data_IF_055635875907
#
_entry.id   IF_055635875907
#
_cell.length_a   1.000
_cell.length_b   1.000
_cell.length_c   1.000
_cell.angle_alpha   90.00
_cell.angle_beta   90.00
_cell.angle_gamma   90.00
#
_symmetry.space_group_name_H-M   'P 1'
#
loop_
_entity.id
_entity.type
_entity.pdbx_description
1 polymer ?
#
# COMPACT_ATOMS: atom_id res chain seq x y z
N UNK A 1 15.18 -12.03 -42.59
CA UNK A 1 14.71 -12.61 -41.02
C UNK A 1 14.74 -12.03 -40.49
N UNK A 2 15.29 -10.31 -40.09
CA UNK A 2 15.13 -9.79 -39.40
C UNK A 2 13.67 -9.44 -38.98
N UNK A 3 13.06 -9.00 -40.36
CA UNK A 3 11.71 -8.14 -40.04
C UNK A 3 10.86 -9.14 -39.77
N UNK A 4 10.78 -10.83 -40.20
CA UNK A 4 9.95 -11.70 -38.87
C UNK A 4 10.14 -11.82 -37.49
N UNK A 5 11.42 -11.60 -36.54
CA UNK A 5 12.19 -11.90 -35.58
C UNK A 5 11.44 -10.61 -35.05
N UNK A 6 11.23 -9.03 -35.77
CA UNK A 6 10.90 -7.93 -35.20
C UNK A 6 9.53 -8.32 -34.64
N UNK A 7 8.27 -9.11 -35.60
CA UNK A 7 7.50 -9.06 -35.38
C UNK A 7 7.03 -10.32 -34.69
N UNK A 8 7.79 -11.22 -34.24
CA UNK A 8 7.87 -12.21 -32.93
C UNK A 8 8.22 -11.93 -31.57
N UNK A 9 9.14 -10.40 -31.74
CA UNK A 9 9.30 -9.81 -30.57
C UNK A 9 7.95 -9.14 -29.79
N UNK A 10 7.72 -8.36 -31.39
CA UNK A 10 6.38 -7.26 -31.10
C UNK A 10 5.24 -8.71 -30.45
N UNK A 11 5.00 -9.14 -31.44
CA UNK A 11 4.02 -10.56 -30.91
C UNK A 11 4.23 -10.95 -29.47
N UNK A 12 5.29 -11.55 -28.74
CA UNK A 12 5.58 -11.45 -27.92
C UNK A 12 4.83 -10.62 -26.20
N UNK A 13 5.99 -9.36 -26.46
CA UNK A 13 5.45 -8.31 -25.86
C UNK A 13 3.96 -8.03 -26.08
N UNK A 14 3.07 -7.86 -27.00
CA UNK A 14 1.35 -8.10 -26.84
C UNK A 14 1.16 -8.78 -25.94
N UNK A 15 1.62 -10.40 -26.16
CA UNK A 15 0.94 -11.25 -25.06
C UNK A 15 1.29 -10.91 -23.77
N UNK A 16 2.61 -10.44 -23.55
CA UNK A 16 2.68 -9.90 -21.88
C UNK A 16 1.98 -9.11 -21.48
N UNK A 17 1.64 -7.75 -22.54
CA UNK A 17 0.43 -6.35 -22.36
C UNK A 17 -1.09 -7.36 -21.50
N UNK A 18 -1.31 -8.23 -22.49
CA UNK A 18 -2.40 -9.10 -22.29
C UNK A 18 -2.33 -10.08 -20.98
N UNK A 19 -1.42 -10.42 -20.80
CA UNK A 19 -1.28 -10.77 -19.64
C UNK A 19 -1.20 -9.99 -18.75
N UNK A 20 -0.80 -8.93 -18.49
CA UNK A 20 -0.65 -8.46 -17.39
C UNK A 20 -2.24 -7.25 -17.17
N UNK A 21 -2.38 -7.70 -18.12
CA UNK A 21 -3.83 -6.60 -18.63
C UNK A 21 -5.06 -7.19 -17.59
N UNK A 22 -4.98 -8.72 -17.95
CA UNK A 22 -6.14 -9.32 -17.23
C UNK A 22 -5.56 -9.73 -15.84
N UNK A 23 -4.29 -9.66 -15.35
CA UNK A 23 -3.75 -10.03 -13.91
C UNK A 23 -4.20 -9.03 -13.15
N UNK A 24 -4.20 -7.70 -13.82
CA UNK A 24 -4.48 -6.71 -12.79
C UNK A 24 -6.04 -6.57 -12.90
N UNK A 25 -6.72 -6.52 -14.11
CA UNK A 25 -8.30 -6.60 -14.08
C UNK A 25 -8.81 -8.00 -13.02
N UNK A 26 -8.25 -8.93 -12.38
CA UNK A 26 -8.64 -9.91 -11.61
C UNK A 26 -7.92 -9.39 -10.40
N UNK A 27 -6.89 -9.07 -10.24
CA UNK A 27 -6.53 -8.53 -8.81
C UNK A 27 -7.09 -7.06 -8.80
N UNK A 28 -7.89 -6.52 -9.43
CA UNK A 28 -8.36 -4.89 -9.17
C UNK A 28 -10.17 -5.72 -8.50
N UNK A 29 -10.75 -6.56 -9.75
CA UNK A 29 -12.00 -6.93 -9.15
C UNK A 29 -12.03 -8.03 -7.58
N UNK A 30 -10.82 -8.78 -7.25
CA UNK A 30 -10.73 -8.97 -6.14
C UNK A 30 -10.67 -8.23 -5.12
N UNK A 31 -9.81 -6.95 -5.20
CA UNK A 31 -9.95 -6.22 -3.72
C UNK A 31 -11.12 -5.48 -3.88
N UNK A 32 -12.03 -5.37 -4.83
CA UNK A 32 -13.57 -4.73 -4.85
C UNK A 32 -14.19 -5.71 -4.14
N UNK A 33 -13.55 -6.85 -3.46
CA UNK A 33 -14.52 -7.51 -3.35
C UNK A 33 -14.90 -6.84 -1.16
N UNK A 34 -14.00 -6.67 -1.00
CA UNK A 34 -13.32 -5.49 0.29
C UNK A 34 -14.50 -4.32 0.67
N UNK A 35 -14.58 -4.20 -0.37
CA UNK A 35 -15.60 -2.23 -0.29
C UNK A 35 -16.25 -2.04 0.33
N UNK A 36 -17.48 -3.32 1.17
CA UNK A 36 -18.35 -2.97 1.72
C UNK A 36 -17.66 -2.88 3.28
N UNK A 37 -16.57 -3.83 3.19
CA UNK A 37 -15.65 -4.19 4.93
C UNK A 37 -15.10 -3.43 4.85
N UNK A 38 -14.71 -2.29 4.17
CA UNK A 38 -13.83 -1.06 4.13
C UNK A 38 -14.67 -0.20 4.46
N UNK A 39 -15.97 0.15 3.72
CA UNK A 39 -16.87 0.89 4.35
C UNK A 39 -17.89 0.96 5.69
N UNK A 40 -17.73 -0.26 6.66
CA UNK A 40 -18.19 -0.50 7.59
C UNK A 40 -17.07 -0.46 8.36
N UNK A 41 -15.96 -0.68 8.26
CA UNK A 41 -14.90 -0.41 8.69
C UNK A 41 -14.68 1.10 9.25
N UNK A 42 -14.64 2.25 7.96
CA UNK A 42 -14.35 3.59 7.95
C UNK A 42 -15.64 3.92 8.52
N UNK A 43 -16.82 3.79 8.65
CA UNK A 43 -18.66 3.81 9.68
C UNK A 43 -17.83 4.12 11.05
N UNK A 44 -17.31 3.05 11.75
CA UNK A 44 -16.86 2.45 12.83
C UNK A 44 -15.71 3.25 13.59
N UNK A 45 -15.08 4.18 12.87
CA UNK A 45 -13.53 4.87 13.23
C UNK A 45 -13.73 6.25 13.02
N UNK A 46 -13.06 6.88 14.13
CA UNK A 46 -12.94 8.22 13.64
C UNK A 46 -11.32 8.08 13.23
N UNK A 47 -11.74 8.34 11.72
CA UNK A 47 -10.75 8.66 10.77
C UNK A 47 -10.46 9.00 9.94
N UNK A 48 -9.13 9.59 8.73
CA UNK A 48 -9.40 10.43 8.01
C UNK A 48 -8.67 10.16 7.22
N UNK A 49 -8.58 8.71 6.58
CA UNK A 49 -8.55 8.01 5.92
C UNK A 49 -9.50 7.80 4.95
N UNK A 50 -9.40 7.56 3.65
CA UNK A 50 -10.64 7.41 2.39
C UNK A 50 -11.36 5.93 2.23
N UNK A 51 -11.72 5.44 1.44
CA UNK A 51 -12.39 4.04 1.31
C UNK A 51 -11.17 3.78 -0.35
N UNK A 52 -10.94 5.19 -1.17
CA UNK A 52 -10.52 4.74 -2.14
C UNK A 52 -8.58 4.43 -1.79
N UNK A 53 -7.85 5.55 -1.03
CA UNK A 53 -6.47 4.81 -0.25
C UNK A 53 -6.49 3.74 0.04
N UNK A 54 -7.90 3.31 1.50
CA UNK A 54 -7.55 2.03 2.06
C UNK A 54 -8.07 0.61 0.73
N UNK A 55 -8.56 0.65 0.00
CA UNK A 55 -9.00 -0.26 -1.41
C UNK A 55 -7.41 -0.10 -2.39
N UNK A 56 -6.63 0.71 -2.55
CA UNK A 56 -5.66 1.01 -2.86
C UNK A 56 -4.54 0.23 -1.92
N UNK A 57 -4.48 0.24 -0.78
CA UNK A 57 -4.03 0.14 0.35
C UNK A 57 -3.43 -1.68 -0.09
N UNK A 58 -5.17 -2.12 0.52
CA UNK A 58 -5.28 -3.52 -0.13
C UNK A 58 -4.65 -4.01 -1.09
N UNK A 59 -4.98 -3.36 -2.67
CA UNK A 59 -4.38 -3.78 -3.62
C UNK A 59 -2.99 -3.56 -3.68
N UNK A 60 -2.14 -2.61 -2.59
CA UNK A 60 -0.60 -2.59 -3.23
C UNK A 60 -0.16 -3.69 -2.06
N UNK A 61 -0.89 -3.91 -0.81
CA UNK A 61 -0.40 -4.94 0.54
C UNK A 61 -0.25 -6.38 -0.43
N UNK A 62 -1.44 -7.06 -0.54
CA UNK A 62 -1.96 -8.42 -0.47
C UNK A 62 -2.68 -8.78 -2.15
N UNK A 63 -3.45 -7.61 -2.41
CA UNK A 63 -4.45 -7.80 -3.51
C UNK A 63 -5.65 -8.60 -3.45
N UNK A 64 -5.69 -8.32 -1.88
CA UNK A 64 -7.07 -9.30 -1.57
C UNK A 64 -6.90 -10.48 -1.31
N UNK A 65 -5.50 -11.31 -0.88
CA UNK A 65 -5.32 -12.95 -1.50
C UNK A 65 -5.06 -13.45 -0.43
N UNK A 66 -4.84 -13.22 0.94
CA UNK A 66 -4.69 -13.27 2.18
C UNK A 66 -5.16 -12.94 2.92
N UNK A 67 -5.79 -13.38 4.52
CA UNK A 67 -6.75 -13.09 5.31
C UNK A 67 -6.36 -11.82 6.00
N UNK A 68 -4.47 -11.37 6.33
CA UNK A 68 -4.35 -10.24 6.31
C UNK A 68 -4.32 -9.19 5.34
N UNK A 69 -5.10 -8.86 4.36
CA UNK A 69 -5.44 -8.50 3.62
C UNK A 69 -4.79 -6.74 3.47
N UNK A 70 -4.42 -6.06 5.22
CA UNK A 70 -3.77 -4.96 4.67
C UNK A 70 -2.69 -5.05 5.20
N UNK A 71 -1.95 -6.34 5.16
CA UNK A 71 -0.52 -6.95 6.29
C UNK A 71 -0.24 -5.98 7.16
N UNK A 72 -1.43 -5.79 8.08
CA UNK A 72 -1.28 -5.07 9.28
C UNK A 72 -0.87 -5.60 10.61
N UNK A 73 -0.56 -7.03 10.45
CA UNK A 73 -0.65 -8.28 11.88
C UNK A 73 0.93 -7.43 12.34
N UNK A 74 2.24 -6.79 11.48
CA UNK A 74 3.26 -6.44 11.99
C UNK A 74 3.31 -5.36 12.83
N UNK A 75 2.45 -4.40 12.41
CA UNK A 75 2.30 -2.72 13.02
C UNK A 75 1.08 -3.29 14.59
N UNK A 76 0.39 -4.71 14.71
CA UNK A 76 0.31 -4.83 15.67
C UNK A 76 0.32 -5.87 16.58
N UNK A 77 1.41 -6.62 16.26
CA UNK A 77 1.85 -8.18 17.02
C UNK A 77 3.32 -7.79 16.98
N UNK A 78 3.65 -7.22 16.03
CA UNK A 78 5.16 -7.42 15.48
C UNK A 78 5.51 -9.09 14.67
N UNK A 79 4.89 -9.57 14.72
CA UNK A 79 4.76 -11.12 14.25
C UNK A 79 3.94 -11.06 12.37
N UNK A 80 4.34 -11.15 11.40
CA UNK A 80 3.70 -11.47 10.36
C UNK A 80 2.46 -12.12 9.84
N UNK A 81 1.40 -11.64 9.57
CA UNK A 81 -0.14 -12.93 9.06
C UNK A 81 0.11 -13.24 10.32
N UNK A 82 -0.24 -12.82 11.38
CA UNK A 82 -0.65 -13.39 12.61
C UNK A 82 -2.52 -13.10 12.57
N UNK A 83 -3.12 -11.84 12.10
CA UNK A 83 -4.24 -11.50 12.02
C UNK A 83 -5.25 -12.47 10.95
N UNK A 84 -6.15 -13.13 11.24
CA UNK A 84 -6.47 -14.14 10.75
C UNK A 84 -8.05 -13.59 9.85
N UNK A 85 -8.09 -12.37 10.35
CA UNK A 85 -9.89 -12.08 10.24
C UNK A 85 -9.19 -10.75 9.39
N UNK A 86 -10.51 -11.10 8.32
CA UNK A 86 -9.98 -9.83 7.46
C UNK A 86 -10.53 -8.65 7.43
N UNK A 87 -11.28 -8.09 8.64
CA UNK A 87 -12.33 -7.28 9.27
C UNK A 87 -10.70 -6.36 10.15
N UNK A 88 -10.53 -7.47 10.85
CA UNK A 88 -9.57 -7.16 12.01
C UNK A 88 -8.36 -6.16 10.91
N UNK A 89 -7.80 -6.94 9.74
CA UNK A 89 -6.77 -6.62 9.18
C UNK A 89 -6.96 -5.61 9.03
N UNK A 90 -8.17 -5.07 8.46
CA UNK A 90 -8.69 -3.45 7.46
C UNK A 90 -8.80 -2.88 9.26
N UNK A 91 -9.41 -3.08 10.20
CA UNK A 91 -9.48 -2.09 10.92
C UNK A 91 -7.99 -1.66 11.45
N UNK A 92 -7.15 -2.13 11.81
CA UNK A 92 -5.41 -2.44 12.35
C UNK A 92 -5.01 -1.60 11.15
N UNK A 93 -5.32 -1.72 9.94
CA UNK A 93 -4.44 -0.64 8.96
C UNK A 93 -5.18 0.64 8.87
N UNK A 94 -6.38 0.64 9.05
CA UNK A 94 -6.95 2.09 9.11
C UNK A 94 -6.69 2.83 9.73
N UNK A 95 -6.71 1.97 10.95
CA UNK A 95 -5.89 2.92 12.51
C UNK A 95 -4.57 3.36 11.96
N UNK A 96 -3.69 2.47 11.47
CA UNK A 96 -2.50 2.92 11.33
C UNK A 96 -2.23 3.49 10.47
N UNK A 97 -2.76 3.69 9.23
CA UNK A 97 -2.94 4.53 8.58
C UNK A 97 -3.24 5.87 8.21
N UNK A 98 -4.17 6.02 9.62
CA UNK A 98 -4.94 7.17 10.00
C UNK A 98 -4.00 8.19 10.91
N UNK A 99 -3.25 7.32 11.57
CA UNK A 99 -1.96 7.95 12.41
C UNK A 99 -0.81 8.52 12.01
N UNK A 100 -0.56 7.99 10.60
CA UNK A 100 0.59 7.97 9.82
C UNK A 100 -0.22 9.43 9.34
N UNK A 101 -1.19 9.99 8.53
CA UNK A 101 -1.47 10.84 7.89
C UNK A 101 -1.66 12.32 8.94
N UNK A 102 -2.13 11.74 9.90
CA UNK A 102 -2.60 12.73 11.29
C UNK A 102 -1.15 13.48 11.74
N UNK A 103 -0.41 12.46 12.02
CA UNK A 103 1.57 12.92 12.07
C UNK A 103 2.06 13.70 10.56
N UNK A 104 1.62 13.26 9.50
CA UNK A 104 1.88 13.98 8.32
C UNK A 104 1.70 15.23 8.28
N UNK A 105 -0.01 15.72 8.50
CA UNK A 105 -0.32 16.71 8.48
C UNK A 105 0.35 17.62 9.83
N UNK A 106 0.32 17.13 10.74
CA UNK A 106 1.09 18.09 11.76
C UNK A 106 2.63 18.10 11.44
N UNK A 107 3.34 17.49 10.59
CA UNK A 107 4.55 17.50 10.61
C UNK A 107 4.65 18.32 8.61
N UNK A 108 3.44 18.88 8.33
CA UNK A 108 2.94 19.78 7.22
C UNK A 108 4.12 18.70 6.08
N UNK A 109 4.07 17.15 5.89
CA UNK A 109 4.14 16.74 4.69
C UNK A 109 3.38 16.15 3.95
N UNK A 110 3.69 15.65 2.80
CA UNK A 110 2.81 15.67 2.00
C UNK A 110 2.05 14.01 2.04
N UNK A 111 0.85 13.93 1.80
CA UNK A 111 -0.09 12.76 2.00
C UNK A 111 0.94 11.17 1.45
N UNK A 112 1.85 11.34 0.83
CA UNK A 112 2.65 10.13 0.26
C UNK A 112 3.67 9.76 1.42
N UNK A 113 4.36 10.42 2.08
CA UNK A 113 4.55 10.69 3.37
C UNK A 113 4.15 9.59 4.29
N UNK A 114 2.69 9.75 4.42
CA UNK A 114 1.95 9.12 4.94
C UNK A 114 2.01 7.60 5.14
N UNK A 115 1.69 7.56 3.91
CA UNK A 115 1.72 6.43 2.95
C UNK A 115 2.77 5.26 2.78
N UNK A 116 3.90 5.87 2.76
CA UNK A 116 5.42 5.29 2.58
C UNK A 116 5.61 4.91 3.87
N UNK A 117 5.09 5.72 4.93
CA UNK A 117 5.26 5.46 6.36
C UNK A 117 4.51 4.29 6.96
N UNK A 118 3.70 3.64 5.91
CA UNK A 118 2.81 2.12 6.57
C UNK A 118 3.85 1.39 6.70
N UNK A 119 4.84 1.14 5.30
CA UNK A 119 5.49 0.25 5.48
C UNK A 119 7.18 0.26 5.94
N UNK A 120 7.22 1.60 6.03
CA UNK A 120 8.86 1.94 6.55
C UNK A 120 8.22 2.00 8.01
N UNK A 121 7.71 2.34 8.60
CA UNK A 121 7.40 3.09 9.98
C UNK A 121 7.45 4.67 9.98
N UNK A 122 6.81 5.06 11.10
CA UNK A 122 6.40 6.71 11.30
C UNK A 122 7.98 7.42 11.46
N UNK A 123 8.89 6.87 12.04
CA UNK A 123 9.81 7.74 11.75
C UNK A 123 10.51 8.29 10.35
N UNK A 124 9.92 7.69 9.29
CA UNK A 124 9.98 7.93 7.94
C UNK A 124 9.12 9.76 7.55
N UNK A 125 8.22 9.97 8.76
CA UNK A 125 7.66 10.96 8.32
C UNK A 125 8.81 12.07 8.99
N UNK A 126 9.23 12.13 10.19
CA UNK A 126 9.74 12.76 10.98
C UNK A 126 11.33 13.15 9.74
N UNK A 127 11.85 11.89 9.20
CA UNK A 127 12.88 11.80 8.29
C UNK A 127 12.29 12.87 7.05
N UNK A 128 11.13 13.02 6.41
CA UNK A 128 11.00 13.45 5.20
C UNK A 128 10.85 15.27 5.72
N UNK A 129 9.97 15.19 7.10
CA UNK A 129 10.00 16.65 7.68
C UNK A 129 11.12 17.44 7.31
N UNK A 130 12.51 16.68 7.90
CA UNK A 130 13.65 17.00 7.73
C UNK A 130 14.49 17.60 6.81
N UNK A 131 14.14 16.94 5.35
CA UNK A 131 14.08 17.07 4.12
C UNK A 131 13.54 17.58 2.69
N UNK A 132 12.72 18.30 3.15
CA UNK A 132 12.02 19.22 2.17
C UNK A 132 10.57 19.14 1.97
N UNK A 133 10.12 18.11 3.53
CA UNK A 133 8.91 17.86 3.19
C UNK A 133 8.07 17.44 2.04
N UNK A 134 8.43 16.99 1.49
CA UNK A 134 7.70 16.12 0.22
C UNK A 134 8.27 14.70 0.10
N UNK A 135 7.61 13.78 -0.16
CA UNK A 135 8.16 11.98 -0.65
C UNK A 135 8.79 12.24 -2.13
N UNK A 136 9.98 11.90 -2.55
CA UNK A 136 10.53 11.44 -3.45
C UNK A 136 10.98 10.13 -3.56
N UNK A 137 11.42 9.78 -4.88
CA UNK A 137 11.84 8.52 -4.94
C UNK A 137 13.55 8.43 -4.56
N UNK A 138 14.42 9.42 -4.30
CA UNK A 138 15.97 9.13 -3.91
C UNK A 138 15.41 9.57 -2.27
N UNK A 139 14.66 10.49 -1.84
CA UNK A 139 14.23 9.80 -0.59
C UNK A 139 14.13 8.57 0.02
N UNK A 140 13.28 7.92 -0.24
CA UNK A 140 12.86 6.56 -0.15
C UNK A 140 14.31 5.94 -0.50
N UNK A 141 14.84 5.93 -1.47
CA UNK A 141 15.79 4.87 -1.73
C UNK A 141 17.05 5.21 -0.59
N UNK A 142 17.21 6.52 -0.10
CA UNK A 142 18.44 6.52 -0.04
C UNK A 142 18.13 6.61 2.20
N UNK A 143 16.87 6.16 2.72
CA UNK A 143 16.54 6.39 3.63
C UNK A 143 17.69 5.41 4.79
N UNK A 144 17.90 6.23 5.80
CA UNK A 144 18.80 5.45 6.25
C UNK A 144 18.19 4.07 7.10
N UNK A 145 19.21 2.76 7.30
CA UNK A 145 19.00 1.60 7.37
C UNK A 145 18.07 1.49 8.53
N UNK A 146 18.81 2.28 9.74
CA UNK A 146 17.72 2.52 11.19
C UNK A 146 16.01 2.89 11.37
N UNK A 147 15.81 3.32 9.79
CA UNK A 147 14.85 3.67 9.56
C UNK A 147 13.82 2.76 8.97
N UNK A 148 14.40 1.97 8.57
CA UNK A 148 13.74 0.54 7.74
C UNK A 148 13.21 -0.47 9.28
N UNK A 149 11.60 -0.06 9.21
CA UNK A 149 11.04 -1.59 10.04
C UNK A 149 11.09 -2.13 8.52
N UNK A 150 11.45 -3.50 8.60
CA UNK A 150 11.04 -4.38 7.25
C UNK A 150 10.14 -5.21 8.30
N UNK A 151 8.85 -4.92 7.04
CA UNK A 151 7.51 -5.97 6.87
C UNK A 151 7.99 -6.95 5.45
#
# INVERSE_FOLDING_TARGET
MFKIFRKLIFLILLILVCYKFIQVHHDVKQVMNYRSLVREVLDEQDTVANEELVLAMIYTETKGKVSDVMQSSESATGQKNSILDNKESIRQGVQTLSTNLNVAQEKKVDVWTAVQAYNFGRAYIDYIAKHGGENTLDLAKNIPKILLHQV
#
